data_IF_114097303140
#
_entry.id   IF_114097303140
#
_cell.length_a   1.000
_cell.length_b   1.000
_cell.length_c   1.000
_cell.angle_alpha   90.00
_cell.angle_beta   90.00
_cell.angle_gamma   90.00
#
_symmetry.space_group_name_H-M   'P 1'
#
loop_
_entity.id
_entity.type
_entity.pdbx_description
1 polymer ?
#
# COMPACT_ATOMS: atom_id res chain seq x y z
N UNK A 1 67.24 -46.34 -2.63
CA UNK A 1 66.40 -45.56 -2.25
C UNK A 1 64.85 -45.42 -2.99
N UNK A 2 63.70 -45.75 -3.21
CA UNK A 2 62.30 -45.30 -4.15
C UNK A 2 62.11 -44.16 -4.00
N UNK A 3 61.74 -43.23 -4.87
CA UNK A 3 60.87 -42.05 -4.44
C UNK A 3 58.99 -42.51 -5.22
N UNK A 4 58.47 -42.38 -4.55
CA UNK A 4 56.81 -42.74 -4.94
C UNK A 4 56.88 -41.68 -6.13
N UNK A 5 55.48 -42.04 -6.91
CA UNK A 5 55.19 -40.54 -8.50
C UNK A 5 54.25 -40.22 -7.51
N UNK A 6 54.52 -38.95 -8.00
CA UNK A 6 53.52 -37.41 -8.11
C UNK A 6 52.43 -38.11 -9.51
N UNK A 7 51.22 -38.13 -8.59
CA UNK A 7 49.92 -38.36 -9.14
C UNK A 7 49.81 -36.78 -9.72
N UNK A 8 49.54 -36.68 -10.72
CA UNK A 8 49.17 -35.53 -11.18
C UNK A 8 47.64 -35.67 -12.06
N UNK A 9 47.07 -34.99 -10.94
CA UNK A 9 45.66 -34.95 -11.52
C UNK A 9 45.23 -34.17 -12.60
N UNK A 10 44.89 -34.92 -13.64
CA UNK A 10 44.64 -33.86 -14.94
C UNK A 10 43.18 -33.30 -14.52
N UNK A 11 43.59 -32.13 -14.91
CA UNK A 11 43.04 -30.49 -15.16
C UNK A 11 42.07 -30.76 -16.02
N UNK A 12 40.95 -31.45 -15.98
CA UNK A 12 39.60 -31.40 -17.24
C UNK A 12 39.29 -30.17 -17.64
N UNK A 13 39.71 -29.31 -18.89
CA UNK A 13 39.74 -28.00 -18.57
C UNK A 13 38.43 -27.84 -19.17
N UNK A 14 37.34 -26.76 -18.60
CA UNK A 14 35.87 -26.40 -18.81
C UNK A 14 36.01 -26.37 -20.25
N UNK A 15 35.05 -26.91 -20.95
CA UNK A 15 34.20 -26.85 -22.18
C UNK A 15 33.79 -25.41 -22.58
N UNK A 16 33.72 -25.16 -23.44
CA UNK A 16 33.18 -23.72 -24.18
C UNK A 16 31.37 -23.67 -23.59
N UNK A 17 30.83 -24.97 -24.08
CA UNK A 17 29.75 -25.51 -24.30
C UNK A 17 29.13 -25.50 -22.48
N UNK A 18 29.87 -25.76 -22.04
CA UNK A 18 30.36 -25.71 -20.08
C UNK A 18 29.78 -24.32 -19.68
N UNK A 19 30.21 -23.75 -19.83
CA UNK A 19 30.37 -22.51 -19.74
C UNK A 19 28.54 -21.53 -20.33
N UNK A 20 28.46 -21.52 -21.53
CA UNK A 20 27.38 -21.39 -21.83
C UNK A 20 26.17 -21.61 -21.58
N UNK A 21 26.00 -23.46 -21.13
CA UNK A 21 25.04 -23.90 -20.31
C UNK A 21 24.84 -23.15 -19.12
N UNK A 22 26.23 -22.64 -18.15
CA UNK A 22 26.16 -22.35 -17.34
C UNK A 22 25.49 -20.82 -17.03
N UNK A 23 26.09 -20.33 -18.02
CA UNK A 23 24.88 -19.21 -18.20
C UNK A 23 23.88 -19.02 -18.48
N UNK A 24 23.74 -19.70 -18.96
CA UNK A 24 21.59 -19.71 -19.54
C UNK A 24 20.90 -20.54 -18.45
N UNK A 25 21.79 -21.38 -17.72
CA UNK A 25 21.15 -21.50 -16.33
C UNK A 25 21.50 -21.03 -15.32
N UNK A 26 22.50 -19.92 -15.38
CA UNK A 26 21.77 -18.72 -14.24
C UNK A 26 21.24 -17.33 -14.82
N UNK A 27 20.97 -17.31 -16.24
CA UNK A 27 19.88 -16.27 -16.82
C UNK A 27 18.77 -16.87 -16.18
N UNK A 28 18.29 -17.46 -16.41
CA UNK A 28 16.89 -18.42 -16.16
C UNK A 28 16.41 -17.82 -14.78
N UNK A 29 17.50 -18.48 -13.63
CA UNK A 29 17.33 -18.61 -12.57
C UNK A 29 17.38 -16.67 -12.03
N UNK A 30 18.32 -15.60 -12.64
CA UNK A 30 18.32 -14.04 -12.46
C UNK A 30 16.43 -13.70 -12.48
N UNK A 31 16.31 -13.96 -13.98
CA UNK A 31 14.90 -13.69 -14.33
C UNK A 31 13.58 -14.32 -13.26
N UNK A 32 13.55 -15.14 -12.53
CA UNK A 32 13.00 -15.92 -11.78
C UNK A 32 12.87 -14.70 -10.74
N UNK A 33 14.50 -15.13 -9.90
CA UNK A 33 14.24 -13.77 -9.08
C UNK A 33 14.04 -12.31 -9.49
N UNK A 34 14.06 -11.48 -10.10
CA UNK A 34 14.11 -10.46 -10.64
C UNK A 34 12.60 -10.33 -10.76
N UNK A 35 11.67 -11.41 -11.05
CA UNK A 35 10.07 -11.45 -10.91
C UNK A 35 9.51 -11.49 -9.31
N UNK A 36 9.95 -12.68 -8.58
CA UNK A 36 9.81 -12.57 -7.27
C UNK A 36 9.89 -11.15 -6.56
N UNK A 37 10.88 -10.70 -6.56
CA UNK A 37 11.41 -9.10 -6.32
C UNK A 37 10.77 -7.96 -6.67
N UNK A 38 10.14 -8.20 -7.73
CA UNK A 38 9.13 -7.37 -8.31
C UNK A 38 7.80 -7.68 -7.59
N UNK A 39 7.37 -8.51 -7.64
CA UNK A 39 6.30 -8.99 -6.62
C UNK A 39 5.81 -8.97 -4.97
N UNK A 40 7.58 -9.01 -4.09
CA UNK A 40 7.90 -8.50 -2.93
C UNK A 40 7.57 -7.21 -2.89
N UNK A 41 7.95 -6.48 -4.19
CA UNK A 41 7.43 -4.85 -3.73
C UNK A 41 6.39 -4.65 -3.73
N UNK A 42 6.12 -5.18 -4.54
CA UNK A 42 4.03 -4.84 -5.16
C UNK A 42 3.22 -5.05 -3.78
N UNK A 43 3.55 -6.03 -2.95
CA UNK A 43 3.19 -6.62 -1.65
C UNK A 43 3.27 -5.89 -0.51
N UNK A 44 4.70 -5.41 -0.62
CA UNK A 44 5.57 -4.22 0.27
C UNK A 44 4.18 -2.76 0.72
N UNK A 45 4.23 -2.72 -0.94
CA UNK A 45 3.64 -1.11 -1.21
C UNK A 45 1.99 -1.27 -1.15
N UNK A 46 1.56 -2.35 -1.13
CA UNK A 46 -0.20 -2.72 -0.55
C UNK A 46 0.14 -2.51 0.81
N UNK A 47 0.89 -3.62 1.61
CA UNK A 47 0.84 -3.35 2.71
C UNK A 47 0.62 -2.22 3.38
N UNK A 48 1.90 -1.27 2.91
CA UNK A 48 2.04 -0.05 3.73
C UNK A 48 1.20 0.92 3.72
N UNK A 49 -0.09 1.43 2.17
CA UNK A 49 -1.03 1.47 2.08
C UNK A 49 -1.99 1.26 3.27
N UNK A 50 -2.35 0.04 3.22
CA UNK A 50 -3.45 -0.82 4.38
C UNK A 50 -3.10 -0.28 5.41
N UNK A 51 -1.37 -0.25 6.29
CA UNK A 51 -1.36 0.24 7.27
C UNK A 51 -1.45 1.53 6.94
N UNK A 52 -1.26 2.59 6.46
CA UNK A 52 -1.28 3.76 6.50
C UNK A 52 -2.90 4.41 6.74
N UNK A 53 -3.69 3.89 6.01
CA UNK A 53 -5.06 3.59 6.15
C UNK A 53 -5.74 3.34 7.25
N UNK A 54 -5.17 2.32 8.14
CA UNK A 54 -5.64 2.26 9.19
C UNK A 54 -5.29 3.29 10.13
N UNK A 55 -4.10 3.72 10.27
CA UNK A 55 -3.91 4.63 10.82
C UNK A 55 -4.89 6.02 10.43
N UNK A 56 -4.80 6.45 9.56
CA UNK A 56 -6.15 7.55 9.22
C UNK A 56 -7.52 7.32 9.46
N UNK A 57 -8.08 5.86 9.40
CA UNK A 57 -8.99 5.54 10.08
C UNK A 57 -9.58 6.05 11.89
N UNK A 58 -8.08 5.50 12.39
CA UNK A 58 -8.11 5.78 14.05
C UNK A 58 -8.25 7.11 14.49
N UNK A 59 -7.30 8.29 13.33
CA UNK A 59 -7.54 9.57 13.17
C UNK A 59 -8.92 10.31 13.39
N UNK A 60 -9.56 9.72 12.14
CA UNK A 60 -10.98 10.27 12.49
C UNK A 60 -11.80 9.82 13.75
N UNK A 61 -11.46 8.63 13.57
CA UNK A 61 -12.39 8.13 15.15
C UNK A 61 -12.36 9.00 16.27
N UNK A 62 -10.77 9.20 16.87
CA UNK A 62 -10.46 9.64 17.90
C UNK A 62 -11.06 11.34 17.83
N UNK A 63 -10.87 12.05 16.59
CA UNK A 63 -11.50 13.12 16.34
C UNK A 63 -12.97 13.26 16.81
N UNK A 64 -13.87 12.07 16.15
CA UNK A 64 -15.28 12.02 16.35
C UNK A 64 -15.44 11.80 18.25
N UNK A 65 -14.52 11.04 18.72
CA UNK A 65 -14.36 10.66 20.32
C UNK A 65 -14.39 11.98 21.21
N UNK A 66 -13.13 13.06 20.48
CA UNK A 66 -12.80 13.98 20.86
C UNK A 66 -14.45 15.15 20.95
N UNK A 67 -14.89 14.73 19.66
CA UNK A 67 -16.25 15.82 19.42
C UNK A 67 -17.30 14.78 19.40
N UNK A 68 -17.29 14.31 20.34
CA UNK A 68 -18.78 13.15 20.61
C UNK A 68 -20.21 13.74 20.32
N UNK A 69 -20.48 14.84 20.85
CA UNK A 69 -21.63 15.73 20.92
C UNK A 69 -22.25 15.66 19.18
N UNK A 70 -21.36 16.43 18.55
CA UNK A 70 -21.79 16.47 17.19
C UNK A 70 -21.64 15.35 16.30
N UNK A 71 -20.77 14.14 16.70
CA UNK A 71 -20.62 13.20 16.12
C UNK A 71 -21.93 12.04 15.95
N UNK A 72 -22.54 12.08 17.29
CA UNK A 72 -23.49 11.44 17.50
C UNK A 72 -25.15 12.47 17.30
N UNK A 73 -24.84 13.78 16.80
CA UNK A 73 -25.85 14.44 16.24
C UNK A 73 -25.38 14.42 14.13
N UNK A 74 -24.40 13.61 13.70
CA UNK A 74 -24.30 13.49 12.44
C UNK A 74 -23.81 14.51 11.74
N UNK A 75 -23.47 15.14 12.52
CA UNK A 75 -22.06 16.68 11.66
C UNK A 75 -21.34 15.42 10.79
N UNK A 76 -20.43 14.56 11.37
CA UNK A 76 -19.50 13.87 10.95
C UNK A 76 -20.20 13.07 9.49
N UNK A 77 -21.25 12.74 9.52
CA UNK A 77 -21.74 11.62 8.50
C UNK A 77 -21.20 12.26 7.24
N UNK A 78 -20.36 11.54 6.41
CA UNK A 78 -19.82 12.14 5.11
C UNK A 78 -20.04 11.25 3.95
N UNK A 79 -20.78 10.99 2.89
CA UNK A 79 -20.86 10.29 2.00
C UNK A 79 -19.10 10.01 1.09
N UNK A 80 -19.11 8.94 0.58
CA UNK A 80 -17.95 8.66 -0.11
C UNK A 80 -17.62 9.95 -1.06
N UNK A 81 -16.09 10.22 -0.58
CA UNK A 81 -16.27 11.73 -1.32
C UNK A 81 -14.71 11.48 -1.27
N UNK A 82 -14.04 12.72 -2.24
CA UNK A 82 -12.64 12.70 -2.59
C UNK A 82 -12.36 14.38 -2.42
N UNK A 83 -11.11 14.77 -1.79
CA UNK A 83 -10.65 15.90 -1.33
C UNK A 83 -9.45 15.77 -1.70
N UNK A 84 -9.12 16.80 -3.10
CA UNK A 84 -7.72 16.47 -3.89
C UNK A 84 -6.63 17.22 -2.98
N UNK A 85 -5.78 16.35 -2.78
CA UNK A 85 -4.44 16.86 -1.87
C UNK A 85 -3.95 18.13 -2.14
N UNK A 86 -3.92 19.01 -1.19
CA UNK A 86 -3.96 20.44 -0.86
C UNK A 86 -2.96 20.42 0.47
N UNK A 87 -1.42 21.12 -0.25
CA UNK A 87 -0.58 21.39 1.30
C UNK A 87 -1.18 22.41 2.08
N UNK A 88 -1.63 23.12 1.29
CA UNK A 88 -2.08 24.70 2.32
C UNK A 88 -3.36 24.62 2.74
N UNK A 89 -3.73 23.43 3.03
CA UNK A 89 -5.25 23.26 2.91
C UNK A 89 -5.86 24.48 4.28
N UNK A 90 -6.64 25.28 4.54
CA UNK A 90 -7.30 25.71 5.21
C UNK A 90 -8.75 26.16 5.36
N UNK A 91 -9.38 24.80 6.12
CA UNK A 91 -10.32 24.30 6.42
C UNK A 91 -10.98 25.22 7.25
N UNK A 92 -12.73 25.62 6.70
CA UNK A 92 -13.50 26.34 7.68
C UNK A 92 -14.62 26.06 7.95
N UNK A 93 -15.71 26.67 8.78
CA UNK A 93 -16.56 26.04 9.10
C UNK A 93 -16.37 25.42 10.80
N UNK A 94 -17.40 24.53 10.92
CA UNK A 94 -17.29 24.03 12.66
C UNK A 94 -16.08 23.20 12.55
N UNK A 95 -15.95 22.67 13.97
CA UNK A 95 -14.63 21.84 14.09
C UNK A 95 -14.83 20.44 13.44
N UNK A 96 -15.53 19.82 13.52
CA UNK A 96 -16.26 18.66 12.45
C UNK A 96 -15.99 18.95 10.56
N UNK A 97 -16.32 19.90 10.76
CA UNK A 97 -16.16 20.23 8.96
C UNK A 97 -15.12 20.54 8.61
N UNK A 98 -14.03 21.28 9.61
CA UNK A 98 -12.56 20.77 9.57
C UNK A 98 -11.47 19.80 9.74
N UNK A 99 -12.68 18.87 10.92
CA UNK A 99 -11.43 17.71 10.55
C UNK A 99 -11.82 16.84 9.59
N UNK A 100 -13.00 16.44 9.05
CA UNK A 100 -13.31 16.23 7.71
C UNK A 100 -12.60 16.14 6.38
N UNK A 101 -12.55 17.68 6.42
CA UNK A 101 -11.41 18.19 5.32
C UNK A 101 -10.21 17.70 5.49
N UNK A 102 -9.57 18.14 7.01
CA UNK A 102 -8.38 17.57 7.03
C UNK A 102 -7.83 16.32 6.91
N UNK A 103 -9.15 15.19 7.19
CA UNK A 103 -8.65 13.79 7.32
C UNK A 103 -8.80 13.61 5.43
N UNK A 104 -9.82 14.19 4.78
CA UNK A 104 -10.31 13.48 2.99
C UNK A 104 -8.46 14.01 2.35
N UNK A 105 -8.19 15.33 2.66
CA UNK A 105 -6.74 15.64 2.37
C UNK A 105 -5.61 14.88 2.56
N UNK A 106 -5.81 14.05 4.05
CA UNK A 106 -4.61 13.50 4.67
C UNK A 106 -4.78 12.02 3.65
N UNK A 107 -5.99 11.76 3.43
CA UNK A 107 -6.16 9.97 2.44
C UNK A 107 -5.38 10.26 0.99
N UNK A 108 -5.63 11.30 0.44
CA UNK A 108 -5.31 11.83 -0.81
C UNK A 108 -3.92 12.33 -0.57
N UNK A 109 -2.99 12.86 0.31
CA UNK A 109 -2.01 13.51 -0.22
C UNK A 109 -1.22 11.54 0.78
N UNK A 110 -1.25 11.09 1.43
CA UNK A 110 -0.59 9.98 1.57
C UNK A 110 -0.63 8.43 1.13
N UNK A 111 -2.29 7.98 0.48
CA UNK A 111 -2.92 6.91 -0.27
C UNK A 111 -2.32 6.94 -1.80
N UNK A 112 -3.44 8.07 -2.21
CA UNK A 112 -3.71 8.75 -3.45
C UNK A 112 -4.06 9.79 -4.29
N UNK A 113 -4.11 10.39 -5.25
CA UNK A 113 -4.54 11.75 -4.93
C UNK A 113 -6.09 11.74 -5.53
N UNK A 114 -6.44 10.34 -5.72
CA UNK A 114 -7.96 10.06 -5.56
C UNK A 114 -8.48 9.23 -4.82
N UNK A 115 -8.02 9.05 -3.46
CA UNK A 115 -8.16 8.50 -2.56
C UNK A 115 -9.62 9.36 -2.13
N UNK A 116 -10.57 8.42 -1.12
CA UNK A 116 -12.08 8.58 -0.91
C UNK A 116 -12.52 7.95 0.35
N UNK A 117 -13.02 8.66 1.05
CA UNK A 117 -13.43 8.53 2.90
C UNK A 117 -14.93 9.17 2.29
N UNK A 118 -15.57 7.87 4.05
CA UNK A 118 -16.90 7.74 4.42
C UNK A 118 -16.69 7.86 5.25
N UNK A 119 -17.80 8.61 6.19
CA UNK A 119 -18.01 8.09 7.51
C UNK A 119 -19.74 7.90 7.49
N UNK A 120 -19.96 6.52 8.14
CA UNK A 120 -21.72 6.05 7.79
C UNK A 120 -22.13 5.95 9.44
N UNK A 121 -23.00 6.70 9.68
CA UNK A 121 -23.50 6.35 10.96
C UNK A 121 -24.54 5.33 11.33
N UNK A 122 -25.02 4.74 11.77
CA UNK A 122 -26.00 3.75 12.25
C UNK A 122 -26.10 3.96 13.88
N UNK A 123 -27.03 4.75 14.10
CA UNK A 123 -26.85 4.57 15.55
C UNK A 123 -26.31 5.53 16.53
N UNK A 124 -25.46 4.42 17.00
CA UNK A 124 -23.96 4.45 17.68
C UNK A 124 -22.76 3.50 17.01
N UNK A 125 -23.04 3.35 16.06
CA UNK A 125 -22.31 2.21 15.13
C UNK A 125 -21.65 2.89 14.04
N UNK A 126 -20.45 3.65 13.77
CA UNK A 126 -19.67 4.82 12.88
C UNK A 126 -19.33 3.52 11.80
N UNK A 127 -19.16 3.81 10.81
CA UNK A 127 -18.72 3.25 10.00
C UNK A 127 -17.47 3.88 8.65
N UNK A 128 -16.60 3.61 8.79
CA UNK A 128 -15.34 4.29 8.55
C UNK A 128 -14.64 3.55 7.06
N UNK A 129 -15.09 4.42 5.48
CA UNK A 129 -14.74 3.46 4.38
C UNK A 129 -13.37 4.45 3.60
N UNK A 130 -12.70 3.52 3.55
CA UNK A 130 -11.62 4.15 3.05
C UNK A 130 -10.96 3.84 1.57
N UNK A 131 -11.48 4.28 0.23
CA UNK A 131 -10.84 3.72 -1.02
C UNK A 131 -9.93 4.19 -1.38
N UNK A 132 -9.02 3.67 -2.29
CA UNK A 132 -7.78 4.34 -2.68
C UNK A 132 -7.28 3.57 -4.01
N UNK A 133 -6.76 4.06 -5.26
CA UNK A 133 -5.83 3.47 -6.04
C UNK A 133 -4.44 2.60 -5.79
N UNK A 134 -4.64 1.55 -5.93
CA UNK A 134 -3.15 0.94 -6.00
C UNK A 134 -2.53 0.17 -7.45
N UNK A 135 -2.45 1.42 -8.07
CA UNK A 135 -2.19 1.46 -9.51
C UNK A 135 -0.69 1.06 -9.71
N UNK A 136 -0.19 1.80 -8.83
CA UNK A 136 1.62 1.90 -8.64
C UNK A 136 2.40 0.71 -9.34
N UNK A 137 2.07 -0.66 -9.67
CA UNK A 137 2.78 -1.28 -10.05
C UNK A 137 2.53 -2.04 -11.42
N UNK A 138 1.33 -1.70 -12.19
CA UNK A 138 1.10 -2.37 -13.15
C UNK A 138 1.75 -2.07 -14.66
N UNK A 139 1.81 -2.75 -15.44
CA UNK A 139 1.78 -2.55 -17.10
C UNK A 139 1.04 -2.21 -17.32
N UNK A 140 -0.31 -3.00 -17.22
CA UNK A 140 -1.67 -2.56 -18.31
C UNK A 140 -2.44 -1.39 -17.65
N UNK A 141 -2.94 -0.48 -18.67
CA UNK A 141 -3.79 0.35 -18.48
C UNK A 141 -5.04 0.38 -17.12
N UNK A 142 -4.94 1.72 -16.99
CA UNK A 142 -5.59 1.53 -15.27
C UNK A 142 -7.12 1.33 -15.79
N UNK A 143 -7.53 -0.06 -15.46
CA UNK A 143 -9.03 0.21 -15.07
C UNK A 143 -9.40 1.04 -14.20
N UNK A 144 -10.46 1.47 -14.17
CA UNK A 144 -11.45 2.53 -12.61
C UNK A 144 -11.47 1.61 -11.73
N UNK A 145 -11.49 0.51 -11.49
CA UNK A 145 -12.33 -1.09 -11.06
C UNK A 145 -11.38 -1.58 -10.24
N UNK A 146 -9.77 -1.55 -10.33
CA UNK A 146 -9.09 -1.18 -8.94
C UNK A 146 -9.23 -0.80 -7.99
N UNK A 147 -9.41 -0.50 -7.23
CA UNK A 147 -9.70 0.46 -6.11
C UNK A 147 -9.75 -0.53 -4.63
N UNK A 148 -9.10 -0.60 -3.82
CA UNK A 148 -8.73 -1.10 -2.65
C UNK A 148 -9.50 -0.36 -1.32
N UNK A 149 -10.40 -1.48 -0.75
CA UNK A 149 -11.43 -0.87 0.05
C UNK A 149 -11.50 -1.24 1.35
N UNK A 150 -11.06 -0.48 2.53
CA UNK A 150 -10.67 -0.44 3.57
C UNK A 150 -11.97 0.34 4.55
N UNK A 151 -12.55 -1.20 5.08
CA UNK A 151 -13.54 -0.68 5.66
C UNK A 151 -13.03 -0.63 7.65
N UNK A 152 -14.16 0.13 8.89
CA UNK A 152 -13.33 0.24 9.88
C UNK A 152 -14.93 0.02 10.62
N UNK A 153 -14.95 -0.73 11.72
CA UNK A 153 -16.71 0.28 12.26
C UNK A 153 -16.24 0.01 14.15
N UNK A 154 -16.67 1.22 14.14
CA UNK A 154 -16.79 1.72 15.59
C UNK A 154 -18.03 1.63 16.48
N UNK A 155 -18.17 1.60 17.60
CA UNK A 155 -18.88 2.31 18.50
C UNK A 155 -18.51 3.40 19.23
N UNK A 156 -19.65 4.49 19.15
CA UNK A 156 -19.42 5.51 20.28
C UNK A 156 -20.31 5.54 20.88
#
# INVERSE_FOLDING_TARGET
MKRPPSTSADQRGATLIEVLVAMLVLSIGLLGLAGMQMTALKSNQSAYYRSQATVLAYDIIDRMRANRADALNGVYDVALQNQACDPELSPSGSLADRDVAEWLNSLSCLLSSDAQGSVVRNGRIFTISIEWNDNRGRIEAADDDDRETFVYRTQL
#
